data_IF_746306397529
#
_entry.id   IF_746306397529
#
_cell.length_a   1.000
_cell.length_b   1.000
_cell.length_c   1.000
_cell.angle_alpha   90.00
_cell.angle_beta   90.00
_cell.angle_gamma   90.00
#
_symmetry.space_group_name_H-M   'P 1'
#
loop_
_entity.id
_entity.type
_entity.pdbx_description
1 polymer ?
#
# COMPACT_ATOMS: atom_id res chain seq x y z
N UNK A 1 -65.19 -30.29 -11.25
CA UNK A 1 -64.10 -30.81 -10.51
C UNK A 1 -64.80 -30.81 -8.99
N UNK A 2 -65.62 -30.11 -8.44
CA UNK A 2 -66.30 -30.29 -7.12
C UNK A 2 -66.67 -31.95 -6.79
N UNK A 3 -67.26 -32.70 -7.62
CA UNK A 3 -67.52 -34.02 -6.91
C UNK A 3 -66.70 -34.79 -6.49
N UNK A 4 -65.32 -34.84 -6.55
CA UNK A 4 -63.96 -35.42 -5.90
C UNK A 4 -63.58 -35.09 -4.64
N UNK A 5 -64.15 -33.88 -4.18
CA UNK A 5 -63.62 -33.46 -3.28
C UNK A 5 -64.80 -33.74 -2.13
N UNK A 6 -65.73 -33.86 -2.01
CA UNK A 6 -66.63 -34.55 -1.07
C UNK A 6 -66.69 -35.59 -0.40
N UNK A 7 -66.08 -36.50 -1.02
CA UNK A 7 -65.82 -37.76 -0.45
C UNK A 7 -64.43 -38.52 0.01
N UNK A 8 -63.71 -37.46 0.72
CA UNK A 8 -62.90 -37.02 1.48
C UNK A 8 -62.62 -37.59 2.70
N UNK A 9 -61.84 -38.49 3.44
CA UNK A 9 -62.21 -38.49 4.91
C UNK A 9 -61.64 -37.35 5.55
N UNK A 10 -61.13 -36.74 5.22
CA UNK A 10 -60.15 -35.51 6.25
C UNK A 10 -59.90 -34.31 4.59
N UNK A 11 -61.10 -33.15 5.19
CA UNK A 11 -61.47 -32.13 4.43
C UNK A 11 -60.46 -31.11 4.48
N UNK A 12 -59.61 -30.96 5.72
CA UNK A 12 -58.55 -30.27 5.85
C UNK A 12 -57.15 -30.54 5.02
N UNK A 13 -56.66 -31.68 4.99
CA UNK A 13 -55.71 -32.24 3.93
C UNK A 13 -56.16 -32.10 2.86
N UNK A 14 -57.44 -32.62 2.04
CA UNK A 14 -57.87 -32.01 0.98
C UNK A 14 -57.63 -31.03 -0.18
N UNK A 15 -58.22 -29.79 1.00
CA UNK A 15 -57.80 -28.24 1.09
C UNK A 15 -56.46 -27.58 0.70
N UNK A 16 -55.48 -28.54 1.89
CA UNK A 16 -53.93 -28.22 1.90
C UNK A 16 -53.43 -28.66 0.45
N UNK A 17 -53.81 -29.89 -0.32
CA UNK A 17 -53.42 -30.88 -1.29
C UNK A 17 -53.99 -30.24 -2.37
N UNK A 18 -54.99 -29.59 -2.45
CA UNK A 18 -55.72 -28.99 -3.50
C UNK A 18 -54.41 -28.13 -4.73
N UNK A 19 -53.99 -27.20 -4.02
CA UNK A 19 -52.88 -26.19 -4.87
C UNK A 19 -52.25 -27.28 -5.81
N UNK A 20 -51.63 -28.77 -5.20
CA UNK A 20 -50.63 -29.97 -5.68
C UNK A 20 -51.38 -31.01 -6.34
N UNK A 21 -52.54 -30.91 -6.22
CA UNK A 21 -53.41 -32.55 -7.03
C UNK A 21 -54.51 -31.67 -8.35
N UNK A 22 -53.47 -31.83 -9.81
CA UNK A 22 -53.79 -31.46 -10.68
C UNK A 22 -54.83 -32.58 -11.59
N UNK A 23 -55.42 -32.68 -12.44
CA UNK A 23 -56.56 -33.23 -13.08
C UNK A 23 -55.71 -33.91 -13.57
N UNK A 24 -56.15 -35.37 -13.78
CA UNK A 24 -55.62 -36.42 -14.38
C UNK A 24 -55.25 -36.18 -16.22
N UNK A 25 -56.01 -35.25 -17.11
CA UNK A 25 -55.83 -34.78 -17.94
C UNK A 25 -54.44 -34.19 -18.35
N UNK A 26 -53.97 -32.58 -16.91
CA UNK A 26 -53.25 -31.93 -16.78
C UNK A 26 -52.13 -33.09 -16.82
N UNK A 27 -51.85 -34.01 -15.56
CA UNK A 27 -50.67 -34.69 -15.34
C UNK A 27 -50.46 -35.30 -16.81
N UNK A 28 -51.19 -35.75 -17.73
CA UNK A 28 -51.05 -36.71 -18.75
C UNK A 28 -50.41 -35.94 -20.03
N UNK A 29 -50.77 -34.45 -20.01
CA UNK A 29 -50.28 -33.25 -20.75
C UNK A 29 -48.83 -32.62 -20.38
N UNK A 30 -48.54 -32.60 -19.13
CA UNK A 30 -47.40 -32.25 -18.23
C UNK A 30 -46.47 -33.53 -18.39
N UNK A 31 -46.73 -34.89 -18.40
CA UNK A 31 -45.92 -35.93 -18.79
C UNK A 31 -45.25 -35.75 -20.14
N UNK A 32 -46.40 -36.09 -20.84
CA UNK A 32 -45.75 -35.87 -22.28
C UNK A 32 -45.18 -34.78 -22.63
N UNK A 33 -45.40 -33.56 -22.20
CA UNK A 33 -44.44 -32.56 -22.61
C UNK A 33 -42.79 -33.00 -21.72
N UNK A 34 -42.71 -33.80 -20.48
CA UNK A 34 -41.24 -33.86 -20.12
C UNK A 34 -40.83 -34.93 -20.54
N UNK A 35 -41.44 -35.87 -21.28
CA UNK A 35 -40.95 -37.34 -21.92
C UNK A 35 -40.23 -36.35 -23.26
N UNK A 36 -41.16 -36.07 -23.90
CA UNK A 36 -40.37 -35.16 -24.74
C UNK A 36 -39.58 -34.26 -24.93
N UNK A 37 -38.97 -33.30 -23.83
CA UNK A 37 -38.16 -32.48 -23.35
C UNK A 37 -37.06 -33.75 -23.20
N UNK A 38 -36.99 -34.47 -22.24
CA UNK A 38 -35.96 -35.50 -22.01
C UNK A 38 -36.03 -36.61 -22.87
N UNK A 39 -36.60 -36.91 -24.00
CA UNK A 39 -36.39 -37.24 -25.31
C UNK A 39 -35.29 -36.51 -26.18
N UNK A 40 -35.61 -35.21 -26.19
CA UNK A 40 -34.74 -34.01 -26.93
C UNK A 40 -33.58 -33.89 -26.12
N UNK A 41 -32.92 -33.90 -24.95
CA UNK A 41 -31.90 -33.96 -24.30
C UNK A 41 -30.98 -35.02 -23.39
N UNK A 42 -31.70 -36.28 -24.21
CA UNK A 42 -30.91 -37.43 -23.72
C UNK A 42 -30.86 -38.50 -25.24
N UNK A 43 -29.88 -37.64 -25.79
CA UNK A 43 -29.00 -38.44 -27.20
C UNK A 43 -28.73 -39.36 -26.36
N UNK A 44 -29.19 -40.12 -26.48
CA UNK A 44 -28.58 -42.03 -26.67
C UNK A 44 -29.39 -42.84 -27.20
N UNK A 45 -28.78 -43.38 -28.12
CA UNK A 45 -29.60 -44.57 -29.23
C UNK A 45 -30.38 -45.65 -28.15
N UNK A 46 -31.88 -45.33 -28.63
CA UNK A 46 -32.60 -46.53 -28.80
C UNK A 46 -33.10 -47.09 -27.20
N UNK A 47 -32.96 -46.95 -26.32
CA UNK A 47 -33.11 -46.73 -24.94
C UNK A 47 -34.56 -46.12 -24.41
N UNK A 48 -35.43 -46.74 -24.08
CA UNK A 48 -36.98 -46.21 -23.60
C UNK A 48 -36.57 -45.76 -22.42
N UNK A 49 -36.91 -44.38 -22.38
CA UNK A 49 -36.61 -43.52 -20.69
C UNK A 49 -37.39 -44.19 -19.57
N UNK A 50 -37.04 -45.35 -18.79
CA UNK A 50 -37.32 -45.45 -17.81
C UNK A 50 -36.80 -45.21 -16.72
N UNK A 51 -37.10 -44.43 -15.35
CA UNK A 51 -36.80 -43.44 -14.43
C UNK A 51 -35.50 -43.90 -13.76
N UNK A 52 -35.38 -44.97 -14.09
CA UNK A 52 -34.25 -45.73 -13.87
C UNK A 52 -32.74 -45.55 -14.17
N UNK A 53 -32.62 -45.06 -15.27
CA UNK A 53 -31.65 -45.08 -16.37
C UNK A 53 -30.90 -43.87 -16.81
N UNK A 54 -31.02 -42.29 -16.51
CA UNK A 54 -30.76 -41.01 -16.06
C UNK A 54 -29.38 -41.45 -16.28
N UNK A 55 -28.61 -41.14 -16.84
CA UNK A 55 -27.01 -40.95 -16.66
C UNK A 55 -27.00 -39.66 -15.99
N UNK A 56 -26.27 -39.75 -14.75
CA UNK A 56 -26.22 -38.33 -14.21
C UNK A 56 -24.99 -37.61 -14.51
N UNK A 57 -23.76 -38.19 -15.30
CA UNK A 57 -23.26 -37.67 -15.95
C UNK A 57 -23.00 -37.64 -17.25
N UNK A 58 -23.13 -35.94 -17.20
CA UNK A 58 -23.00 -35.23 -18.63
C UNK A 58 -23.85 -34.58 -19.62
N UNK A 59 -25.17 -34.33 -18.70
CA UNK A 59 -26.08 -33.44 -19.46
C UNK A 59 -25.35 -32.00 -19.79
N UNK A 60 -25.11 -31.67 -21.07
CA UNK A 60 -24.31 -30.66 -21.42
C UNK A 60 -25.52 -29.67 -21.87
N UNK A 61 -25.97 -28.86 -20.78
CA UNK A 61 -27.23 -27.86 -20.83
C UNK A 61 -26.33 -26.69 -21.65
N UNK A 62 -26.36 -26.68 -23.11
CA UNK A 62 -25.99 -25.36 -23.26
C UNK A 62 -26.83 -23.98 -23.58
N UNK A 63 -28.28 -24.56 -23.15
CA UNK A 63 -29.17 -23.34 -23.25
C UNK A 63 -30.40 -23.79 -22.55
N UNK A 64 -31.12 -22.80 -21.60
CA UNK A 64 -31.87 -23.00 -20.69
C UNK A 64 -33.66 -22.65 -21.78
N UNK A 65 -34.01 -23.70 -21.32
CA UNK A 65 -35.57 -23.84 -22.36
C UNK A 65 -36.61 -22.81 -22.28
N UNK A 66 -37.23 -22.34 -23.16
CA UNK A 66 -37.79 -21.25 -22.72
C UNK A 66 -38.97 -21.31 -21.85
N UNK A 67 -38.80 -22.47 -21.90
CA UNK A 67 -40.63 -22.86 -20.99
C UNK A 67 -40.71 -22.76 -19.79
N UNK A 68 -39.24 -22.38 -19.24
CA UNK A 68 -39.02 -22.50 -17.96
C UNK A 68 -39.17 -20.52 -17.74
N UNK A 69 -39.83 -20.95 -16.30
CA UNK A 69 -40.13 -19.25 -16.12
C UNK A 69 -39.54 -18.80 -14.89
N UNK A 70 -39.40 -17.87 -14.45
CA UNK A 70 -38.62 -17.74 -12.69
C UNK A 70 -37.52 -18.04 -11.99
N UNK A 71 -37.80 -18.51 -10.81
CA UNK A 71 -36.85 -19.14 -10.25
C UNK A 71 -35.99 -20.01 -11.13
N UNK A 72 -36.52 -20.82 -11.65
CA UNK A 72 -36.21 -22.18 -12.24
C UNK A 72 -35.40 -21.97 -13.08
N UNK A 73 -35.64 -21.07 -13.69
CA UNK A 73 -34.68 -20.45 -15.20
C UNK A 73 -33.56 -19.44 -14.47
N UNK A 74 -33.28 -18.68 -13.40
CA UNK A 74 -32.10 -18.47 -12.66
C UNK A 74 -31.17 -19.34 -12.14
N UNK A 75 -31.86 -20.10 -11.99
CA UNK A 75 -31.13 -21.22 -11.41
C UNK A 75 -30.92 -21.89 -12.35
N UNK A 76 -31.08 -22.62 -13.19
CA UNK A 76 -30.91 -23.48 -14.49
C UNK A 76 -29.67 -22.52 -15.53
N UNK A 77 -29.77 -20.72 -15.12
CA UNK A 77 -28.43 -20.30 -16.40
C UNK A 77 -27.36 -19.58 -14.91
N UNK A 78 -27.63 -20.26 -13.54
CA UNK A 78 -26.77 -20.23 -12.56
C UNK A 78 -25.91 -21.38 -12.84
N UNK A 79 -25.88 -22.37 -13.03
CA UNK A 79 -25.77 -23.53 -13.20
C UNK A 79 -24.81 -23.83 -14.19
N UNK A 80 -25.35 -23.10 -15.55
CA UNK A 80 -24.68 -23.09 -17.00
C UNK A 80 -23.58 -21.81 -17.01
N UNK A 81 -23.50 -21.35 -15.99
CA UNK A 81 -22.73 -19.83 -15.17
C UNK A 81 -21.71 -20.99 -14.79
N UNK A 82 -21.91 -21.71 -14.08
CA UNK A 82 -21.11 -22.12 -12.91
C UNK A 82 -20.16 -23.34 -13.99
N UNK A 83 -21.22 -24.13 -14.65
CA UNK A 83 -20.37 -24.74 -15.56
C UNK A 83 -19.03 -24.46 -17.09
N UNK A 84 -19.68 -22.92 -17.26
CA UNK A 84 -18.62 -22.19 -18.39
C UNK A 84 -17.81 -21.88 -17.13
N UNK A 85 -17.91 -21.23 -16.17
CA UNK A 85 -16.59 -20.43 -14.84
C UNK A 85 -15.47 -22.13 -14.95
N UNK A 86 -16.21 -22.80 -14.60
CA UNK A 86 -15.43 -24.25 -14.27
C UNK A 86 -14.36 -24.95 -15.43
N UNK A 87 -14.93 -24.81 -16.52
CA UNK A 87 -14.31 -24.87 -17.44
C UNK A 87 -13.45 -23.86 -18.04
N UNK A 88 -13.29 -22.34 -17.63
CA UNK A 88 -12.46 -21.78 -18.13
C UNK A 88 -11.31 -21.57 -16.97
N UNK A 89 -11.56 -22.29 -15.39
CA UNK A 89 -10.55 -22.70 -14.18
C UNK A 89 -10.08 -23.81 -15.04
N UNK A 90 -10.23 -24.81 -15.50
CA UNK A 90 -9.64 -26.31 -16.23
C UNK A 90 -8.98 -26.04 -17.35
N UNK A 91 -9.62 -24.90 -18.22
CA UNK A 91 -8.58 -24.12 -19.15
C UNK A 91 -7.52 -23.44 -18.87
N UNK A 92 -7.72 -22.45 -17.50
CA UNK A 92 -6.29 -21.68 -16.89
C UNK A 92 -5.59 -22.45 -16.57
N UNK A 93 -6.19 -23.55 -15.56
CA UNK A 93 -5.32 -24.67 -14.97
C UNK A 93 -3.90 -25.36 -15.91
N UNK A 94 -4.74 -25.86 -17.09
CA UNK A 94 -3.81 -26.52 -18.33
C UNK A 94 -3.32 -25.52 -19.05
N UNK A 95 -3.45 -24.44 -19.05
CA UNK A 95 -2.04 -23.50 -19.57
C UNK A 95 -1.05 -23.15 -18.86
N UNK A 96 -1.54 -22.89 -17.72
CA UNK A 96 -0.40 -22.70 -16.19
C UNK A 96 0.30 -23.82 -16.11
N UNK A 97 -0.37 -25.47 -15.91
CA UNK A 97 0.77 -26.68 -15.98
C UNK A 97 1.64 -26.42 -17.40
N UNK A 98 1.37 -26.34 -18.41
CA UNK A 98 1.90 -26.01 -20.07
C UNK A 98 3.17 -24.96 -19.88
N UNK A 99 2.67 -23.66 -19.00
CA UNK A 99 3.81 -23.08 -18.30
C UNK A 99 4.78 -23.25 -17.94
N UNK A 100 4.31 -24.42 -16.76
CA UNK A 100 5.36 -24.98 -15.43
C UNK A 100 5.70 -26.01 -16.50
N UNK A 101 5.24 -26.55 -17.36
CA UNK A 101 5.66 -28.34 -17.94
C UNK A 101 6.26 -27.76 -19.16
N UNK A 102 6.89 -26.59 -19.77
CA UNK A 102 7.68 -26.33 -20.82
C UNK A 102 9.20 -26.51 -20.34
N UNK A 103 9.71 -27.67 -20.47
CA UNK A 103 10.89 -28.12 -20.13
C UNK A 103 12.33 -26.91 -20.78
N UNK A 104 12.37 -26.09 -19.94
CA UNK A 104 13.56 -25.52 -20.33
C UNK A 104 14.71 -26.11 -20.50
N UNK A 105 14.88 -26.11 -22.05
CA UNK A 105 16.20 -26.69 -22.84
C UNK A 105 17.42 -25.60 -22.07
N UNK A 106 18.02 -26.71 -20.96
CA UNK A 106 19.20 -25.82 -20.99
C UNK A 106 20.18 -24.64 -20.05
N UNK A 107 20.14 -24.85 -18.75
CA UNK A 107 21.12 -24.12 -18.15
C UNK A 107 21.02 -24.69 -16.73
N UNK A 108 21.89 -25.89 -17.07
CA UNK A 108 22.20 -26.29 -15.34
C UNK A 108 23.13 -24.50 -14.41
N UNK A 109 22.34 -24.40 -13.46
CA UNK A 109 22.83 -23.79 -12.17
C UNK A 109 22.12 -23.61 -11.34
N UNK A 110 21.66 -24.54 -10.33
CA UNK A 110 21.44 -24.53 -8.82
C UNK A 110 22.65 -22.94 -8.44
N UNK A 111 21.80 -21.65 -8.71
CA UNK A 111 21.81 -20.73 -7.66
C UNK A 111 20.76 -20.01 -7.77
N UNK A 112 20.12 -19.89 -6.53
CA UNK A 112 19.17 -19.49 -5.61
C UNK A 112 18.98 -18.02 -6.38
N UNK A 113 17.82 -18.18 -7.30
CA UNK A 113 17.90 -16.99 -8.85
C UNK A 113 16.97 -16.22 -7.79
N UNK A 114 18.20 -14.88 -7.60
CA UNK A 114 17.57 -13.76 -6.33
C UNK A 114 16.30 -13.39 -6.49
N UNK A 115 15.37 -13.49 -6.00
CA UNK A 115 13.55 -13.07 -6.31
C UNK A 115 13.33 -11.93 -6.63
N UNK A 116 14.11 -10.90 -6.24
CA UNK A 116 14.22 -9.68 -6.88
C UNK A 116 14.99 -9.58 -8.36
N UNK A 117 15.87 -10.35 -8.59
CA UNK A 117 16.28 -10.80 -10.06
C UNK A 117 14.47 -11.08 -11.10
N UNK A 118 14.43 -12.24 -10.27
CA UNK A 118 12.86 -12.96 -11.18
C UNK A 118 11.51 -12.08 -10.91
N UNK A 119 11.28 -11.43 -10.03
CA UNK A 119 10.77 -10.24 -10.16
C UNK A 119 10.71 -9.12 -11.49
N UNK A 120 12.13 -8.89 -11.17
CA UNK A 120 12.16 -7.65 -12.28
C UNK A 120 12.07 -8.19 -13.80
N UNK A 121 12.63 -9.47 -13.52
CA UNK A 121 12.46 -9.82 -15.53
C UNK A 121 10.58 -10.18 -15.32
N UNK A 122 10.47 -10.50 -14.42
CA UNK A 122 8.45 -10.68 -14.84
C UNK A 122 8.18 -9.14 -15.06
N UNK A 123 8.63 -8.16 -14.14
CA UNK A 123 8.50 -6.86 -14.71
C UNK A 123 8.13 -6.33 -16.35
N UNK A 124 9.58 -6.72 -16.54
CA UNK A 124 10.12 -6.08 -17.86
C UNK A 124 9.13 -6.93 -18.99
N UNK A 125 9.06 -8.14 -18.69
CA UNK A 125 8.24 -9.18 -19.67
C UNK A 125 6.42 -8.53 -19.27
N UNK A 126 6.15 -7.98 -18.26
CA UNK A 126 4.80 -7.27 -18.62
C UNK A 126 4.51 -6.10 -18.92
N UNK A 127 5.54 -5.73 -19.31
CA UNK A 127 5.81 -4.18 -19.96
C UNK A 127 5.90 -4.20 -21.43
N UNK A 128 6.63 -5.68 -21.90
CA UNK A 128 7.18 -6.10 -23.12
C UNK A 128 5.61 -6.57 -23.53
N UNK A 129 4.54 -7.35 -22.97
CA UNK A 129 3.36 -7.53 -23.44
C UNK A 129 2.24 -6.40 -23.16
N UNK A 130 2.37 -4.96 -21.98
CA UNK A 130 1.72 -4.14 -22.51
C UNK A 130 1.79 -3.43 -23.50
N UNK A 131 3.21 -3.39 -24.21
CA UNK A 131 3.61 -2.50 -25.12
C UNK A 131 2.77 -3.46 -26.43
N UNK A 132 3.12 -4.72 -26.51
CA UNK A 132 2.63 -5.55 -27.45
C UNK A 132 0.60 -5.31 -27.61
N UNK A 133 0.15 -5.22 -26.70
CA UNK A 133 -0.94 -5.25 -26.50
C UNK A 133 -1.34 -4.11 -26.99
N UNK A 134 -1.25 -3.16 -26.97
CA UNK A 134 -1.21 -1.32 -27.48
C UNK A 134 -0.84 -1.44 -29.01
N UNK A 135 0.58 -2.08 -29.53
CA UNK A 135 0.59 -2.75 -30.93
C UNK A 135 -0.99 -3.13 -31.91
N UNK A 136 -1.44 -4.40 -31.02
CA UNK A 136 -2.05 -5.35 -31.62
C UNK A 136 -3.48 -4.68 -31.51
N UNK A 137 -3.92 -3.64 -30.83
CA UNK A 137 -5.06 -2.72 -30.53
C UNK A 137 -5.43 -1.97 -31.32
N UNK A 138 -3.73 -1.48 -31.91
CA UNK A 138 -3.65 -0.03 -33.07
C UNK A 138 -3.58 -1.34 -34.42
N UNK A 139 -3.51 -2.36 -34.38
CA UNK A 139 -3.62 -2.92 -35.47
C UNK A 139 -4.71 -3.29 -35.94
N UNK A 140 -5.58 -3.85 -34.88
CA UNK A 140 -7.22 -4.12 -34.80
C UNK A 140 -7.87 -2.79 -35.00
N UNK A 141 -7.65 -1.57 -35.12
CA UNK A 141 -8.17 -0.24 -35.08
C UNK A 141 -8.33 -0.18 -37.04
N UNK A 142 -6.75 -0.35 -37.50
CA UNK A 142 -6.69 0.01 -38.54
C UNK A 142 -7.10 -1.47 -39.20
N UNK A 143 -7.47 -2.44 -39.26
CA UNK A 143 -8.20 -3.38 -39.46
C UNK A 143 -9.18 -3.33 -39.58
N UNK A 144 -9.74 -2.81 -38.39
CA UNK A 144 -11.69 -2.68 -38.46
C UNK A 144 -11.68 -1.10 -39.66
N UNK A 145 -10.87 -0.06 -39.57
CA UNK A 145 -10.58 1.09 -40.29
C UNK A 145 -10.34 0.63 -42.14
N UNK A 146 -9.82 -0.77 -42.07
CA UNK A 146 -9.66 -1.25 -43.35
C UNK A 146 -10.68 -1.82 -43.94
N UNK A 147 -11.64 -2.45 -42.88
CA UNK A 147 -13.29 -2.81 -43.64
C UNK A 147 -13.94 -2.12 -43.81
N UNK A 148 -14.14 -0.88 -42.84
CA UNK A 148 -14.56 0.39 -43.40
C UNK A 148 -14.19 0.90 -44.37
N UNK A 149 -13.15 0.86 -44.94
CA UNK A 149 -12.33 1.76 -46.27
C UNK A 149 -12.60 0.96 -47.41
N UNK A 150 -12.70 -0.38 -47.74
CA UNK A 150 -13.19 -1.19 -48.97
C UNK A 150 -13.65 -0.17 -50.20
N UNK A 151 -14.34 0.56 -49.88
CA UNK A 151 -15.18 1.34 -50.40
C UNK A 151 -14.55 2.66 -50.89
N UNK A 152 -13.24 3.83 -50.39
CA UNK A 152 -13.50 4.49 -50.07
C UNK A 152 -11.94 4.78 -51.34
N UNK A 153 -11.73 5.70 -51.91
CA UNK A 153 -11.02 5.95 -53.40
C UNK A 153 -9.64 6.60 -52.62
N UNK A 154 -8.59 6.63 -52.25
CA UNK A 154 -7.27 6.90 -51.90
C UNK A 154 -7.04 8.31 -52.01
N UNK A 155 -7.51 8.89 -53.00
CA UNK A 155 -7.87 10.42 -53.03
C UNK A 155 -8.67 10.90 -52.10
N UNK A 156 -9.84 10.42 -51.65
CA UNK A 156 -10.95 10.93 -50.71
C UNK A 156 -10.17 10.58 -49.56
N UNK A 157 -9.69 9.87 -49.42
CA UNK A 157 -8.97 9.63 -47.75
C UNK A 157 -8.18 10.77 -47.24
N UNK A 158 -7.54 10.62 -48.63
CA UNK A 158 -6.10 12.11 -48.34
C UNK A 158 -6.86 13.32 -48.44
N UNK A 159 -7.90 13.88 -49.29
CA UNK A 159 -8.26 15.12 -49.13
C UNK A 159 -9.49 15.30 -47.78
N UNK A 160 -9.85 14.15 -46.94
CA UNK A 160 -10.42 14.12 -45.56
C UNK A 160 -9.64 14.58 -44.71
N UNK A 161 -7.93 13.98 -45.22
CA UNK A 161 -7.05 14.41 -44.03
C UNK A 161 -6.35 15.90 -44.72
N UNK A 162 -6.39 16.46 -45.85
CA UNK A 162 -5.91 17.22 -46.48
C UNK A 162 -6.78 18.78 -45.92
N UNK A 163 -7.76 18.34 -45.51
CA UNK A 163 -9.07 19.78 -45.03
C UNK A 163 -8.68 19.97 -43.55
N UNK A 164 -7.80 18.93 -42.98
CA UNK A 164 -7.37 18.99 -41.66
C UNK A 164 -5.94 19.26 -41.33
N UNK A 165 -5.00 19.82 -42.17
CA UNK A 165 -4.21 20.32 -42.35
C UNK A 165 -3.74 21.40 -42.02
N UNK A 166 -3.56 21.94 -40.54
CA UNK A 166 -2.47 22.62 -39.78
C UNK A 166 -1.22 23.26 -40.86
N UNK A 167 -0.99 24.24 -41.07
CA UNK A 167 0.34 24.68 -41.31
C UNK A 167 1.47 24.18 -40.47
N UNK A 168 2.55 23.98 -40.30
CA UNK A 168 3.56 23.00 -40.47
C UNK A 168 3.80 23.64 -39.19
N UNK A 169 3.37 23.02 -37.79
CA UNK A 169 4.33 23.71 -36.51
C UNK A 169 3.53 22.58 -35.30
N UNK A 170 4.69 22.25 -35.02
CA UNK A 170 4.51 21.79 -33.38
C UNK A 170 3.66 20.95 -32.64
N UNK A 171 3.80 20.01 -32.25
CA UNK A 171 3.56 18.98 -31.19
C UNK A 171 2.29 19.93 -29.76
N UNK A 172 1.05 20.58 -30.24
CA UNK A 172 0.75 21.46 -29.65
C UNK A 172 -1.05 20.76 -29.02
N UNK A 173 -1.35 19.61 -29.64
CA UNK A 173 -3.07 18.89 -29.31
C UNK A 173 -3.02 18.22 -28.04
N UNK A 174 -2.14 16.96 -28.00
CA UNK A 174 -2.41 16.71 -26.45
C UNK A 174 -1.67 17.88 -25.35
N UNK A 175 -1.08 19.02 -25.74
CA UNK A 175 -0.67 19.78 -24.64
C UNK A 175 -1.80 20.90 -24.53
N UNK A 176 -2.69 20.97 -25.52
CA UNK A 176 -3.77 22.46 -25.58
C UNK A 176 -4.32 21.75 -24.44
N UNK A 177 -5.14 20.28 -24.60
CA UNK A 177 -6.25 20.28 -23.71
C UNK A 177 -5.62 20.09 -22.49
N UNK A 178 -4.59 19.55 -21.73
CA UNK A 178 -4.18 19.47 -20.53
C UNK A 178 -3.37 20.66 -19.98
N UNK A 179 -2.76 21.68 -21.12
CA UNK A 179 -3.30 23.08 -20.97
C UNK A 179 -4.04 24.14 -20.52
N UNK A 180 -5.22 23.46 -20.98
CA UNK A 180 -6.35 24.18 -20.51
C UNK A 180 -6.95 23.60 -19.46
N UNK A 181 -7.04 22.77 -19.18
CA UNK A 181 -7.16 22.07 -17.69
C UNK A 181 -6.37 22.49 -16.61
N UNK A 182 -5.10 22.30 -16.97
CA UNK A 182 -3.68 23.28 -16.36
C UNK A 182 -4.51 25.04 -15.87
N UNK A 183 -4.62 25.30 -16.88
CA UNK A 183 -5.18 26.71 -17.12
C UNK A 183 -6.13 26.99 -16.26
N UNK A 184 -7.50 25.74 -16.06
CA UNK A 184 -8.63 26.38 -15.18
C UNK A 184 -7.83 26.11 -13.56
N UNK A 185 -7.27 24.80 -13.42
CA UNK A 185 -6.64 24.85 -12.23
C UNK A 185 -5.71 25.76 -11.81
N UNK A 186 -5.21 26.78 -12.40
CA UNK A 186 -4.59 27.69 -12.26
C UNK A 186 -5.58 29.03 -12.14
N UNK A 187 -6.51 29.16 -12.69
CA UNK A 187 -7.52 29.84 -12.54
C UNK A 187 -8.09 29.65 -11.48
N UNK A 188 -8.43 28.55 -11.08
CA UNK A 188 -9.37 28.04 -9.53
C UNK A 188 -7.90 27.69 -8.36
N UNK A 189 -6.99 27.96 -8.54
CA UNK A 189 -5.87 27.86 -7.76
C UNK A 189 -5.51 29.34 -7.23
N UNK A 190 -5.96 30.32 -8.16
CA UNK A 190 -5.81 31.78 -8.31
C UNK A 190 -6.74 32.49 -7.53
N UNK A 191 -8.01 31.75 -7.84
CA UNK A 191 -9.25 32.38 -7.35
C UNK A 191 -9.57 32.06 -5.60
N UNK A 192 -9.18 30.49 -5.63
CA UNK A 192 -9.12 30.28 -4.20
C UNK A 192 -8.07 30.85 -3.38
N UNK A 193 -7.05 31.48 -3.74
CA UNK A 193 -5.95 32.26 -3.59
C UNK A 193 -6.17 33.80 -2.67
N UNK A 194 -6.95 34.10 -4.16
CA UNK A 194 -8.00 35.62 -4.25
C UNK A 194 -8.33 35.26 -2.82
N UNK A 195 -9.47 34.23 -2.88
CA UNK A 195 -10.51 34.05 -2.09
C UNK A 195 -10.02 33.94 -0.61
N UNK A 196 -8.56 33.25 -0.19
CA UNK A 196 -7.59 32.84 1.12
C UNK A 196 -7.54 34.06 1.45
N UNK A 197 -6.58 35.06 0.51
CA UNK A 197 -5.87 36.80 0.83
C UNK A 197 -7.32 37.32 1.19
N UNK A 198 -8.14 37.48 0.44
CA UNK A 198 -9.58 37.80 1.22
C UNK A 198 -10.47 37.61 1.88
N UNK A 199 -9.76 36.54 2.55
CA UNK A 199 -10.72 36.14 4.26
C UNK A 199 -9.64 36.25 5.37
N UNK A 200 -8.15 36.30 4.24
CA UNK A 200 -7.56 36.86 5.58
C UNK A 200 -7.06 38.60 5.84
N UNK A 201 -7.69 39.39 4.62
CA UNK A 201 -7.51 40.48 4.66
C UNK A 201 -8.85 40.88 5.91
N UNK A 202 -10.00 39.91 5.12
CA UNK A 202 -10.80 40.46 6.44
C UNK A 202 -10.77 39.93 8.16
N UNK A 203 -10.16 38.72 8.16
CA UNK A 203 -9.67 39.00 9.32
C UNK A 203 -8.55 40.09 10.08
N UNK A 204 -7.81 40.09 9.19
CA UNK A 204 -6.97 40.85 9.86
C UNK A 204 -7.38 42.49 10.05
N UNK A 205 -8.47 42.41 8.98
CA UNK A 205 -9.07 44.11 9.29
C UNK A 205 -10.25 43.79 10.55
N UNK A 206 -10.75 43.02 10.72
CA UNK A 206 -11.49 42.72 12.15
C UNK A 206 -10.11 42.90 13.36
N UNK A 207 -9.57 42.21 13.12
CA UNK A 207 -8.06 42.38 14.70
C UNK A 207 -7.25 43.57 14.23
N UNK A 208 -7.27 44.81 13.12
CA UNK A 208 -7.09 45.97 13.42
C UNK A 208 -7.41 47.04 13.78
N UNK A 209 -8.90 46.54 13.64
CA UNK A 209 -10.05 47.57 14.67
C UNK A 209 -9.64 48.27 16.07
N UNK A 210 -8.24 47.61 16.42
CA UNK A 210 -8.18 47.90 18.24
C UNK A 210 -6.31 48.09 18.10
N UNK A 211 -5.25 48.09 17.41
CA UNK A 211 -4.09 48.05 17.42
C UNK A 211 -3.13 48.91 16.76
N UNK A 212 -2.85 49.36 17.55
CA UNK A 212 -1.29 50.72 17.35
C UNK A 212 -0.66 50.62 15.77
N UNK A 213 -0.67 52.08 15.26
CA UNK A 213 0.24 52.11 13.83
C UNK A 213 1.28 51.35 13.56
N UNK A 214 2.30 51.24 15.05
CA UNK A 214 3.55 50.97 14.77
C UNK A 214 3.36 49.00 14.52
N UNK A 215 2.83 48.13 15.42
CA UNK A 215 2.48 46.91 14.80
C UNK A 215 2.59 46.52 13.71
N UNK A 216 1.42 47.34 12.77
CA UNK A 216 1.57 46.81 11.34
C UNK A 216 2.81 47.10 10.80
N UNK A 217 3.69 48.02 11.15
CA UNK A 217 4.95 48.25 10.65
C UNK A 217 6.07 47.02 11.27
N UNK A 218 5.81 46.87 11.86
CA UNK A 218 6.35 45.60 12.04
C UNK A 218 6.44 44.43 11.78
N UNK A 219 4.98 44.09 11.71
CA UNK A 219 4.21 42.95 10.78
C UNK A 219 5.21 43.25 9.68
N UNK A 220 4.49 44.10 9.07
CA UNK A 220 5.30 44.18 7.56
C UNK A 220 6.73 43.89 7.50
N UNK A 221 7.51 44.67 8.69
CA UNK A 221 9.00 44.35 8.56
C UNK A 221 9.45 42.94 7.88
N UNK A 222 8.85 42.08 9.47
CA UNK A 222 8.58 40.65 9.53
C UNK A 222 8.45 39.92 8.47
N UNK A 223 7.40 40.48 8.29
CA UNK A 223 7.19 39.83 6.63
C UNK A 223 7.85 40.15 5.51
N UNK A 224 8.32 40.81 5.35
CA UNK A 224 9.69 41.52 4.44
C UNK A 224 11.02 40.60 4.13
N UNK A 225 11.33 40.78 6.20
CA UNK A 225 12.62 39.66 6.73
C UNK A 225 12.23 38.49 6.02
N UNK A 226 10.70 38.14 6.22
CA UNK A 226 10.93 36.18 5.72
C UNK A 226 11.09 36.26 4.78
N UNK A 227 10.23 36.85 3.50
CA UNK A 227 10.30 36.72 2.44
C UNK A 227 11.80 37.38 1.61
N UNK A 228 12.35 37.90 2.24
CA UNK A 228 13.98 37.98 1.52
C UNK A 228 14.56 36.35 2.08
N UNK A 229 14.24 36.39 3.36
CA UNK A 229 15.30 35.18 3.46
C UNK A 229 14.99 33.72 2.90
N UNK A 230 13.50 33.44 2.56
CA UNK A 230 13.17 32.50 1.56
C UNK A 230 13.45 32.75 0.22
N UNK A 231 13.41 33.83 -0.32
CA UNK A 231 14.43 33.81 -1.27
C UNK A 231 15.96 33.76 -1.53
N UNK A 232 16.63 33.94 -0.38
CA UNK A 232 18.29 33.50 -0.07
C UNK A 232 17.88 32.09 0.03
N UNK A 233 17.51 31.34 0.62
CA UNK A 233 17.27 29.85 1.07
C UNK A 233 16.99 29.22 -0.51
N UNK A 234 15.76 29.96 -1.28
CA UNK A 234 15.67 29.20 -2.79
C UNK A 234 16.79 29.28 -3.23
N UNK A 235 17.76 30.62 -3.32
CA UNK A 235 19.22 31.20 -4.17
C UNK A 235 19.97 29.75 -3.55
N UNK A 236 19.79 29.51 -2.63
CA UNK A 236 21.29 28.70 -1.87
C UNK A 236 20.97 26.88 -2.35
N UNK A 237 19.60 26.93 -2.51
CA UNK A 237 19.12 25.52 -2.45
C UNK A 237 19.15 25.46 -4.41
N UNK A 238 19.06 26.07 -5.08
CA UNK A 238 18.96 26.46 -6.55
C UNK A 238 20.84 26.27 -7.23
N UNK A 239 21.78 26.83 -6.02
CA UNK A 239 22.97 26.47 -6.34
C UNK A 239 23.82 25.11 -6.01
N UNK A 240 22.73 24.71 -4.95
CA UNK A 240 23.51 23.54 -4.46
C UNK A 240 22.93 22.27 -5.28
N UNK A 241 21.84 22.33 -6.33
CA UNK A 241 21.27 22.01 -7.58
C UNK A 241 22.08 21.84 -8.64
N UNK A 242 22.98 22.94 -8.72
CA UNK A 242 23.31 23.08 -9.88
C UNK A 242 24.99 22.29 -9.64
N UNK A 243 25.11 22.20 -8.53
CA UNK A 243 26.63 21.63 -8.45
C UNK A 243 26.56 20.11 -8.40
N UNK A 244 24.90 19.43 -8.09
CA UNK A 244 24.96 17.78 -8.45
C UNK A 244 24.82 17.49 -9.80
N UNK A 245 24.95 18.25 -10.66
CA UNK A 245 25.24 17.79 -12.49
C UNK A 245 26.60 17.81 -12.79
N UNK A 246 27.53 17.82 -12.04
CA UNK A 246 28.75 17.60 -12.48
C UNK A 246 29.35 16.42 -11.94
N UNK A 247 28.83 15.25 -11.36
CA UNK A 247 29.48 13.91 -10.62
C UNK A 247 29.52 12.99 -11.98
N UNK A 248 30.51 12.90 -12.90
CA UNK A 248 30.93 11.74 -13.61
C UNK A 248 30.34 10.49 -13.12
N UNK A 249 29.90 10.08 -14.14
CA UNK A 249 29.09 8.41 -14.04
C UNK A 249 30.33 8.03 -14.22
N UNK A 250 31.48 7.33 -13.59
CA UNK A 250 32.97 6.52 -13.50
C UNK A 250 33.39 6.43 -12.24
N UNK A 251 32.60 5.19 -11.53
CA UNK A 251 33.07 4.21 -10.30
C UNK A 251 32.20 2.95 -10.39
N UNK A 252 33.52 2.30 -11.47
CA UNK A 252 33.94 0.96 -11.50
C UNK A 252 33.60 0.56 -10.26
N UNK A 253 32.52 -0.29 -9.44
CA UNK A 253 32.07 -1.44 -8.66
C UNK A 253 32.92 -2.51 -9.55
N UNK A 254 33.44 -3.28 -8.61
CA UNK A 254 34.07 -4.70 -8.98
C UNK A 254 32.72 -5.66 -8.17
N UNK A 255 32.22 -5.76 -9.85
CA UNK A 255 31.48 -6.94 -9.57
C UNK A 255 32.27 -8.05 -9.91
N UNK A 256 32.43 -8.31 -8.62
CA UNK A 256 33.22 -10.05 -8.43
C UNK A 256 33.20 -10.39 -6.96
N UNK A 257 32.18 -10.56 -6.65
CA UNK A 257 31.88 -12.02 -5.60
C UNK A 257 31.45 -13.25 -6.01
N UNK A 258 32.25 -14.00 -6.63
CA UNK A 258 31.96 -15.38 -7.15
C UNK A 258 32.77 -16.07 -5.97
N UNK A 259 31.94 -16.72 -5.31
CA UNK A 259 31.92 -18.09 -3.85
C UNK A 259 33.11 -17.44 -2.95
N UNK A 260 33.60 -16.42 -2.79
CA UNK A 260 34.18 -16.30 -1.19
C UNK A 260 33.36 -17.18 -0.43
N UNK A 261 34.02 -18.11 0.42
CA UNK A 261 33.19 -19.54 1.32
C UNK A 261 32.48 -18.50 2.35
N UNK A 262 31.46 -18.84 2.97
CA UNK A 262 30.85 -17.90 4.31
C UNK A 262 31.94 -17.94 5.26
N UNK A 263 32.83 -18.72 5.53
CA UNK A 263 33.79 -18.66 6.15
C UNK A 263 34.84 -17.51 6.26
N UNK A 264 34.96 -17.42 4.88
CA UNK A 264 36.16 -16.46 4.60
C UNK A 264 35.20 -14.77 5.05
N UNK A 265 33.86 -14.67 4.69
CA UNK A 265 32.82 -13.71 4.91
C UNK A 265 32.95 -13.56 6.53
N UNK A 266 32.76 -14.62 7.07
CA UNK A 266 32.64 -14.54 8.96
C UNK A 266 34.14 -14.33 9.45
N UNK A 267 35.26 -14.75 8.75
CA UNK A 267 36.78 -14.13 9.27
C UNK A 267 36.70 -12.68 9.35
N UNK A 268 36.90 -11.96 7.86
CA UNK A 268 36.99 -10.91 7.92
C UNK A 268 35.95 -10.14 8.54
N UNK A 269 34.66 -10.41 8.63
CA UNK A 269 33.60 -10.49 9.51
C UNK A 269 34.55 -10.03 11.10
N UNK A 270 34.92 -11.05 11.52
CA UNK A 270 35.65 -10.92 12.91
C UNK A 270 36.61 -10.09 13.22
N UNK A 271 37.81 -10.00 12.02
CA UNK A 271 38.90 -8.92 12.06
C UNK A 271 38.33 -7.85 11.89
N UNK A 272 37.49 -7.31 11.15
CA UNK A 272 37.21 -5.93 11.08
C UNK A 272 36.20 -5.27 12.13
N UNK A 273 35.72 -6.47 13.03
CA UNK A 273 35.06 -6.27 14.44
C UNK A 273 36.23 -5.86 15.71
N UNK A 274 37.36 -6.76 15.11
CA UNK A 274 38.46 -7.17 16.06
C UNK A 274 39.09 -5.47 16.03
N UNK A 275 39.37 -5.15 14.33
CA UNK A 275 39.63 -3.91 14.45
C UNK A 275 38.64 -2.59 14.91
N UNK A 276 37.50 -2.85 14.80
CA UNK A 276 36.44 -1.61 15.51
C UNK A 276 36.85 -1.77 16.96
N UNK A 277 36.67 -2.73 17.62
CA UNK A 277 36.96 -2.94 18.76
C UNK A 277 37.84 -2.22 19.66
N UNK A 278 39.49 -2.56 18.77
CA UNK A 278 41.05 -2.05 18.98
C UNK A 278 40.99 -0.39 18.88
N UNK A 279 39.90 0.20 17.67
CA UNK A 279 39.98 1.37 17.91
C UNK A 279 38.97 1.96 18.64
N UNK A 280 37.63 1.59 19.49
CA UNK A 280 36.99 1.98 20.40
C UNK A 280 37.84 1.82 21.85
N UNK A 281 38.84 0.83 21.58
CA UNK A 281 39.64 1.05 23.52
C UNK A 281 40.75 2.07 23.12
N UNK A 282 41.46 2.29 22.22
CA UNK A 282 42.40 3.33 22.04
C UNK A 282 41.33 4.53 22.26
N UNK A 283 40.39 5.01 21.70
CA UNK A 283 39.73 6.02 21.96
C UNK A 283 39.09 6.27 23.46
N UNK A 284 38.75 4.64 23.63
CA UNK A 284 38.19 5.58 25.47
C UNK A 284 39.55 5.30 26.45
N UNK A 285 40.87 4.75 26.03
CA UNK A 285 42.32 5.06 26.39
C UNK A 285 43.19 6.47 26.40
N UNK A 286 42.58 7.07 25.14
CA UNK A 286 42.79 8.51 25.13
C UNK A 286 41.70 9.14 26.28
N UNK A 287 40.45 9.17 25.99
CA UNK A 287 39.76 9.93 26.67
C UNK A 287 39.88 9.62 28.32
N UNK A 288 39.85 8.56 28.77
CA UNK A 288 40.71 8.24 30.64
C UNK A 288 41.49 9.18 30.50
N UNK A 289 43.03 9.12 30.03
CA UNK A 289 43.94 9.99 29.85
C UNK A 289 43.55 11.47 29.87
N UNK A 290 42.90 11.92 29.31
CA UNK A 290 42.20 13.18 29.15
C UNK A 290 41.67 13.45 30.63
N UNK A 291 41.00 12.69 31.21
CA UNK A 291 39.84 12.83 32.43
C UNK A 291 40.93 12.56 33.56
N UNK A 292 42.47 11.90 32.97
CA UNK A 292 43.07 12.00 34.41
C UNK A 292 44.45 12.99 34.45
N UNK A 293 43.81 13.98 33.86
CA UNK A 293 44.84 15.06 33.49
C UNK A 293 44.03 16.62 33.34
N UNK A 294 42.92 16.56 34.32
CA UNK A 294 41.99 17.73 34.38
C UNK A 294 41.84 17.05 35.72
N UNK A 295 42.39 17.06 36.81
CA UNK A 295 42.26 17.27 38.07
C UNK A 295 43.14 18.36 38.95
N UNK A 296 42.78 19.57 38.81
CA UNK A 296 43.55 20.44 39.30
C UNK A 296 41.73 21.82 39.69
N UNK A 297 42.02 21.35 41.46
CA UNK A 297 40.92 22.02 41.86
C UNK A 297 40.70 23.49 41.98
N UNK A 298 39.40 23.66 40.96
CA UNK A 298 39.54 25.41 40.99
C UNK A 298 38.86 26.01 42.56
N UNK A 299 39.28 26.75 43.34
CA UNK A 299 38.80 27.23 44.79
C UNK A 299 37.69 28.09 43.95
N UNK A 300 36.62 28.59 44.39
CA UNK A 300 35.78 29.64 44.36
C UNK A 300 36.02 31.02 44.98
N UNK A 301 36.85 32.55 44.43
CA UNK A 301 36.97 33.55 45.12
C UNK A 301 35.37 34.03 45.11
N UNK A 302 34.85 34.79 46.14
CA UNK A 302 33.80 35.48 47.17
C UNK A 302 33.89 36.73 46.27
N UNK A 303 33.06 37.30 46.14
CA UNK A 303 32.64 38.57 46.29
C UNK A 303 33.36 39.80 46.39
N UNK A 304 32.81 40.92 45.76
CA UNK A 304 33.15 42.24 46.24
C UNK A 304 32.66 43.63 45.05
N UNK A 305 31.64 43.78 45.23
CA UNK A 305 30.72 45.10 44.93
C UNK A 305 30.92 45.96 43.67
N UNK A 306 29.59 46.28 43.04
CA UNK A 306 28.98 47.59 42.67
C UNK A 306 30.01 48.15 42.12
N UNK A 307 29.80 48.82 41.23
CA UNK A 307 28.88 50.00 40.13
C UNK A 307 28.89 50.55 38.56
N UNK A 308 28.05 51.28 38.39
CA UNK A 308 28.57 52.26 37.81
C UNK A 308 28.25 51.93 36.13
N UNK A 309 27.13 52.21 35.36
CA UNK A 309 27.17 52.05 33.72
C UNK A 309 28.64 52.73 33.21
N UNK A 310 28.34 51.98 32.10
CA UNK A 310 29.26 52.86 30.79
C UNK A 310 30.15 52.05 29.88
N UNK A 311 30.01 50.78 29.39
CA UNK A 311 30.79 50.61 28.17
C UNK A 311 30.21 48.67 27.76
N UNK A 312 29.27 48.56 27.20
CA UNK A 312 28.76 47.29 27.02
C UNK A 312 29.57 47.14 25.21
N UNK A 313 30.52 47.49 24.78
CA UNK A 313 30.91 47.41 23.42
C UNK A 313 32.05 46.81 23.70
N UNK A 314 32.88 46.44 24.64
CA UNK A 314 34.14 46.12 24.90
C UNK A 314 34.27 44.07 25.27
N UNK A 315 33.13 44.47 26.01
CA UNK A 315 32.79 42.82 26.25
C UNK A 315 31.94 41.83 25.18
N UNK A 316 31.88 42.11 24.24
CA UNK A 316 31.33 41.29 23.65
C UNK A 316 32.36 40.82 22.08
N UNK A 317 33.79 41.58 22.18
CA UNK A 317 34.84 40.91 21.85
C UNK A 317 35.64 40.18 22.46
N UNK A 318 35.45 39.77 23.60
CA UNK A 318 36.06 38.98 24.22
C UNK A 318 34.93 37.82 24.17
N UNK A 319 34.19 37.66 24.31
CA UNK A 319 33.03 36.55 24.12
C UNK A 319 33.45 36.25 22.62
N UNK A 320 33.44 36.50 21.73
CA UNK A 320 33.09 36.39 20.66
C UNK A 320 35.15 35.67 20.47
N UNK A 321 35.94 36.56 20.75
CA UNK A 321 37.22 35.57 20.89
C UNK A 321 38.02 34.84 21.87
N UNK A 322 36.48 34.32 22.82
CA UNK A 322 36.46 32.61 23.27
C UNK A 322 35.30 31.76 22.76
N UNK A 323 34.88 32.45 22.03
CA UNK A 323 33.89 31.14 21.55
C UNK A 323 34.47 30.88 19.99
N UNK A 324 35.10 31.56 19.78
CA UNK A 324 35.96 31.56 18.25
C UNK A 324 36.41 30.02 17.94
N UNK A 325 36.92 29.70 18.94
CA UNK A 325 37.64 28.00 18.73
C UNK A 325 36.63 27.14 19.54
N UNK A 326 35.44 27.22 19.40
CA UNK A 326 34.16 26.41 19.69
C UNK A 326 33.24 26.66 18.34
N UNK A 327 33.50 27.33 17.94
CA UNK A 327 32.60 27.63 16.53
C UNK A 327 32.30 26.51 15.37
N UNK A 328 33.45 25.59 15.32
CA UNK A 328 33.87 23.98 14.65
C UNK A 328 32.68 23.19 15.29
N UNK A 329 32.88 23.25 16.51
CA UNK A 329 32.27 22.45 17.11
C UNK A 329 30.58 22.83 17.67
N UNK A 330 30.49 23.47 17.56
CA UNK A 330 28.73 24.20 17.69
C UNK A 330 28.36 24.06 16.51
N UNK A 331 29.28 24.06 15.18
CA UNK A 331 28.81 23.84 13.53
C UNK A 331 28.32 22.82 13.79
N UNK A 332 29.35 21.33 14.03
CA UNK A 332 29.32 20.01 14.07
C UNK A 332 28.16 19.62 14.68
N UNK A 333 27.96 20.04 15.48
CA UNK A 333 26.87 19.59 16.72
C UNK A 333 25.71 20.13 15.84
N UNK A 334 25.46 21.44 15.50
CA UNK A 334 24.69 22.03 14.82
C UNK A 334 24.09 20.67 13.28
N UNK A 335 25.13 20.78 12.20
CA UNK A 335 24.82 20.15 11.72
C UNK A 335 24.08 18.22 12.00
N UNK A 336 25.11 17.54 13.06
CA UNK A 336 24.57 16.46 13.53
C UNK A 336 23.28 16.59 14.00
N UNK A 337 22.84 17.61 14.73
CA UNK A 337 21.04 17.90 15.14
C UNK A 337 20.74 17.96 13.86
N UNK A 338 21.08 18.62 12.91
CA UNK A 338 19.70 18.75 12.04
C UNK A 338 19.59 17.49 10.96
N UNK A 339 21.07 16.68 11.09
CA UNK A 339 20.69 15.17 10.42
C UNK A 339 20.49 14.33 10.79
N UNK A 340 20.07 14.05 12.79
CA UNK A 340 19.30 13.77 13.23
C UNK A 340 17.84 14.07 13.04
N UNK A 341 17.66 15.68 13.03
CA UNK A 341 16.48 15.72 12.49
C UNK A 341 15.53 14.95 11.33
N UNK A 342 16.46 15.33 10.35
CA UNK A 342 15.60 14.64 9.04
C UNK A 342 16.07 12.95 9.25
N UNK A 343 16.56 12.63 9.79
CA UNK A 343 16.48 11.03 10.13
C UNK A 343 15.09 10.83 10.66
N UNK A 344 15.08 11.18 11.98
CA UNK A 344 14.05 11.53 12.20
C UNK A 344 12.57 11.20 11.61
N UNK A 345 12.74 12.52 10.99
CA UNK A 345 11.33 12.84 10.28
C UNK A 345 11.34 11.77 9.07
N UNK A 346 12.43 10.90 8.15
CA UNK A 346 12.49 9.77 7.61
C UNK A 346 12.25 8.48 8.16
N UNK A 347 12.55 8.50 9.37
CA UNK A 347 12.03 6.88 10.02
C UNK A 347 10.54 7.14 10.46
N UNK A 348 9.88 8.46 10.68
CA UNK A 348 8.09 8.69 10.88
C UNK A 348 7.78 8.61 9.63
N UNK A 349 8.12 8.81 8.75
CA UNK A 349 7.56 8.92 7.50
C UNK A 349 7.43 7.33 6.92
N UNK A 350 8.58 6.78 6.87
CA UNK A 350 8.79 4.57 6.99
C UNK A 350 7.68 3.98 7.78
N UNK A 351 7.72 4.45 8.81
CA UNK A 351 6.82 4.06 10.29
C UNK A 351 5.36 4.00 9.65
N UNK A 352 4.69 5.41 9.29
CA UNK A 352 3.38 5.89 8.87
C UNK A 352 2.99 5.15 7.79
N UNK A 353 4.13 4.85 6.67
CA UNK A 353 3.81 4.36 5.06
C UNK A 353 3.54 2.77 5.33
N UNK A 354 4.67 2.22 6.49
CA UNK A 354 4.04 0.86 6.53
C UNK A 354 2.84 0.48 7.28
N UNK A 355 2.61 1.55 8.15
CA UNK A 355 1.59 1.08 9.09
C UNK A 355 0.31 1.56 8.12
N UNK A 356 0.55 2.40 7.10
CA UNK A 356 -1.03 2.74 6.38
C UNK A 356 -0.58 1.20 5.72
N UNK A 357 -0.12 0.49 4.52
CA UNK A 357 0.22 -0.42 4.16
C UNK A 357 -0.37 -1.68 4.95
N UNK A 358 0.07 -2.01 6.11
CA UNK A 358 -0.65 -3.17 6.83
C UNK A 358 -1.61 -2.72 7.65
N UNK A 359 -2.21 -1.77 7.55
CA UNK A 359 -3.77 -1.38 7.77
C UNK A 359 -4.66 -1.62 6.31
N UNK A 360 -4.07 -1.62 5.05
CA UNK A 360 -4.40 -2.12 3.97
C UNK A 360 -4.96 -3.06 3.82
N UNK A 361 -3.45 -3.96 3.92
CA UNK A 361 -2.88 -5.08 4.10
C UNK A 361 -4.16 -6.10 4.84
N UNK A 362 -4.43 -5.42 6.38
CA UNK A 362 -5.46 -6.38 7.06
C UNK A 362 -6.75 -6.08 6.87
N UNK A 363 -6.96 -4.76 6.15
CA UNK A 363 -8.45 -4.75 5.58
C UNK A 363 -9.10 -5.91 4.53
N UNK A 364 -7.96 -5.87 3.15
CA UNK A 364 -7.90 -6.90 2.36
C UNK A 364 -7.62 -7.97 2.79
N UNK A 365 -6.92 -8.45 3.84
CA UNK A 365 -7.29 -9.96 4.10
C UNK A 365 -8.67 -9.98 5.02
N UNK A 366 -9.22 -9.41 6.09
CA UNK A 366 -11.06 -9.15 6.33
C UNK A 366 -11.64 -9.05 5.35
N UNK A 367 -11.28 -8.47 3.95
CA UNK A 367 -12.38 -8.88 2.90
C UNK A 367 -12.30 -9.67 2.46
N UNK A 368 -11.25 -10.74 1.93
CA UNK A 368 -11.26 -12.60 1.65
C UNK A 368 -11.92 -12.93 2.73
N UNK A 369 -11.69 -12.93 4.10
CA UNK A 369 -12.43 -13.81 5.33
C UNK A 369 -13.73 -13.57 4.91
N UNK A 370 -14.46 -14.79 4.20
CA UNK A 370 -16.07 -14.84 4.58
C UNK A 370 -16.62 -15.54 6.03
N UNK A 371 -15.53 -15.52 7.28
CA UNK A 371 -15.60 -15.49 8.36
C UNK A 371 -15.83 -13.55 9.70
N UNK A 372 -15.26 -12.57 8.44
CA UNK A 372 -15.85 -11.23 9.14
C UNK A 372 -16.65 -10.50 8.21
N UNK A 373 -18.00 -10.00 8.53
CA UNK A 373 -18.69 -9.70 7.82
C UNK A 373 -18.15 -7.96 6.66
N UNK A 374 -18.24 -8.47 5.77
CA UNK A 374 -17.41 -6.70 4.94
C UNK A 374 -18.48 -5.83 5.48
N UNK A 375 -17.18 -4.82 5.95
CA UNK A 375 -17.24 -3.55 6.20
C UNK A 375 -17.27 -2.98 8.28
N UNK A 376 -17.07 -4.38 8.21
CA UNK A 376 -16.94 -4.62 10.14
C UNK A 376 -15.50 -4.23 10.38
N UNK A 377 -14.53 -4.38 9.55
CA UNK A 377 -13.05 -4.33 9.20
C UNK A 377 -12.52 -3.10 10.35
N UNK A 378 -13.26 -2.49 11.32
CA UNK A 378 -12.64 -1.64 11.59
C UNK A 378 -11.14 -1.95 12.58
N UNK A 379 -10.27 -1.84 12.01
CA UNK A 379 -8.76 -2.01 12.34
C UNK A 379 -8.45 -1.33 14.15
N UNK A 380 -9.39 -0.33 14.28
CA UNK A 380 -9.69 0.10 15.90
C UNK A 380 -9.83 -0.56 16.84
N UNK A 381 -10.95 -1.45 15.75
CA UNK A 381 -11.82 -2.46 16.63
C UNK A 381 -10.91 -3.84 17.25
N UNK A 382 -9.93 -4.30 16.61
CA UNK A 382 -8.93 -4.94 16.66
C UNK A 382 -7.77 -4.78 17.64
N UNK A 383 -7.81 -3.63 17.71
CA UNK A 383 -6.62 -2.72 18.28
C UNK A 383 -6.62 -2.82 19.55
N UNK A 384 -8.48 -2.26 19.91
CA UNK A 384 -8.77 -2.43 20.99
C UNK A 384 -8.95 -3.15 21.84
N UNK A 385 -9.79 -4.77 21.26
CA UNK A 385 -9.33 -6.12 21.31
C UNK A 385 -8.34 -6.27 21.30
N UNK A 386 -6.92 -6.32 21.04
CA UNK A 386 -5.33 -6.76 21.38
C UNK A 386 -5.05 -5.82 22.72
N UNK A 387 -5.46 -4.73 22.96
CA UNK A 387 -5.23 -3.61 24.14
C UNK A 387 -5.61 -4.61 25.17
N UNK A 388 -6.98 -4.68 25.11
CA UNK A 388 -7.69 -5.23 26.30
C UNK A 388 -7.23 -6.95 26.49
N UNK A 389 -7.07 -7.88 25.39
CA UNK A 389 -6.40 -8.79 25.65
C UNK A 389 -5.11 -8.77 26.20
N UNK A 390 -4.12 -8.11 25.95
CA UNK A 390 -2.63 -7.42 26.25
C UNK A 390 -3.24 -7.36 27.66
N UNK A 391 -4.01 -6.22 28.51
CA UNK A 391 -4.20 -5.82 29.60
C UNK A 391 -4.71 -7.05 30.58
N UNK A 392 -5.30 -8.15 30.29
CA UNK A 392 -5.83 -9.20 30.90
C UNK A 392 -4.81 -10.45 31.12
N UNK A 393 -3.61 -10.69 30.24
CA UNK A 393 -2.86 -11.26 29.96
C UNK A 393 -1.87 -10.83 31.00
N UNK A 394 -1.41 -9.23 31.17
CA UNK A 394 -0.67 -8.70 32.00
C UNK A 394 -0.94 -8.98 33.73
N UNK A 395 -2.55 -8.95 33.91
CA UNK A 395 -2.97 -9.03 34.73
C UNK A 395 -3.26 -10.46 35.62
N UNK A 396 -3.38 -11.40 34.58
CA UNK A 396 -2.97 -13.08 34.46
C UNK A 396 -1.91 -13.15 35.26
N UNK A 397 -0.34 -13.00 33.82
CA UNK A 397 0.81 -13.07 34.76
C UNK A 397 1.12 -12.13 35.87
N UNK A 398 0.42 -11.25 36.38
CA UNK A 398 0.48 -10.57 37.37
C UNK A 398 0.05 -11.26 38.39
N UNK A 399 -1.38 -12.31 38.66
CA UNK A 399 -1.20 -12.82 39.43
C UNK A 399 -0.58 -13.89 39.82
N UNK A 400 -0.06 -14.97 38.78
CA UNK A 400 0.61 -15.89 38.95
C UNK A 400 2.05 -15.37 39.30
N UNK A 401 2.62 -14.60 39.60
CA UNK A 401 4.22 -14.31 39.45
C UNK A 401 3.70 -13.71 41.10
N UNK A 402 2.67 -13.34 41.64
CA UNK A 402 2.33 -12.80 43.19
C UNK A 402 1.70 -14.61 43.61
N UNK A 403 0.97 -14.97 43.47
CA UNK A 403 0.84 -16.43 43.71
C UNK A 403 2.62 -17.64 43.74
N UNK A 404 3.47 -17.53 42.87
CA UNK A 404 4.41 -17.86 42.95
C UNK A 404 5.05 -17.44 43.95
N UNK A 405 5.46 -16.28 44.36
CA UNK A 405 6.04 -15.55 45.34
C UNK A 405 5.36 -15.44 46.43
N UNK A 406 4.30 -16.10 47.31
CA UNK A 406 3.66 -16.15 48.15
C UNK A 406 4.08 -17.97 48.38
N UNK A 407 4.09 -18.66 47.37
CA UNK A 407 4.64 -19.73 47.37
C UNK A 407 5.70 -19.77 47.84
N UNK A 408 6.80 -18.90 46.99
CA UNK A 408 8.24 -18.99 47.50
C UNK A 408 8.70 -18.88 49.11
N UNK A 409 7.76 -17.76 49.16
CA UNK A 409 7.95 -17.35 50.78
C UNK A 409 7.78 -18.07 51.90
N UNK A 410 6.32 -19.24 51.46
CA UNK A 410 6.35 -20.11 52.34
C UNK A 410 6.95 -21.25 52.21
N UNK A 411 7.78 -21.81 51.13
CA UNK A 411 8.89 -22.42 51.32
C UNK A 411 10.09 -22.19 51.95
N UNK A 412 10.06 -20.97 51.90
CA UNK A 412 11.17 -20.12 52.46
C UNK A 412 11.24 -19.93 54.02
N UNK A 413 10.01 -19.72 54.46
CA UNK A 413 9.71 -19.81 55.75
C UNK A 413 9.50 -20.95 56.33
N UNK A 414 9.05 -22.60 55.95
CA UNK A 414 9.26 -23.67 56.12
C UNK A 414 10.52 -24.29 56.48
N UNK A 415 11.51 -23.47 55.26
CA UNK A 415 13.03 -23.65 55.70
C UNK A 415 13.99 -23.08 56.88
N UNK A 416 13.26 -21.98 56.98
CA UNK A 416 14.16 -21.18 58.24
C UNK A 416 13.54 -21.62 59.46
N UNK A 417 12.03 -22.52 59.89
CA UNK A 417 11.97 -23.40 60.73
C UNK A 417 12.22 -24.46 60.89
N UNK A 418 12.81 -25.37 59.47
CA UNK A 418 13.25 -26.45 60.14
C UNK A 418 15.12 -26.51 60.40
N UNK A 419 15.75 -25.08 59.89
CA UNK A 419 17.14 -24.53 60.40
C UNK A 419 17.05 -24.10 61.83
N UNK A 420 15.90 -23.91 62.79
CA UNK A 420 16.11 -23.39 63.83
C UNK A 420 15.77 -24.66 64.66
N UNK A 421 15.03 -25.52 64.26
CA UNK A 421 14.88 -26.75 65.34
C UNK A 421 15.61 -28.07 65.20
N UNK A 422 16.39 -27.80 64.14
CA UNK A 422 17.75 -28.75 64.33
C UNK A 422 19.26 -27.98 64.82
#
# INVERSE_FOLDING_TARGET
MPDLMEDFPLPDLANALGPYIRPREEVDEIRRVIDSFLAQHVQHENIPTSKATLPITGTSTQSVPENITGVRRAFMQALIARQKAQNQYDALKAELNLMQNKPEEQESNESKANPVAETVALIRQRQRRDKLLVIEKTLDNLEKVRHTSRYADPSELLNGMQAQLPPPLAQQSQDESLAEAQSHVFELQKAVLRAQSSVQARLSNVSVQENNPEDWKRAYALRRARDDLIAWIESELAKLSEDDDHMDPDLDMPTDFGAESLDETRATLQDLYSKYIASRERLVSTLKIQYKTKSIPVQPPLERQTSTTNDDKSNNTGMALRVLPFIDILRSTAQDETAMMQHTSYLRRQVTAVSTETEQLLTRLSDESHMVRPGTSHTAAWAEAAKDARSRDMEMVGSHLAAGEISIKGVRDVLVLTQKIG
#
